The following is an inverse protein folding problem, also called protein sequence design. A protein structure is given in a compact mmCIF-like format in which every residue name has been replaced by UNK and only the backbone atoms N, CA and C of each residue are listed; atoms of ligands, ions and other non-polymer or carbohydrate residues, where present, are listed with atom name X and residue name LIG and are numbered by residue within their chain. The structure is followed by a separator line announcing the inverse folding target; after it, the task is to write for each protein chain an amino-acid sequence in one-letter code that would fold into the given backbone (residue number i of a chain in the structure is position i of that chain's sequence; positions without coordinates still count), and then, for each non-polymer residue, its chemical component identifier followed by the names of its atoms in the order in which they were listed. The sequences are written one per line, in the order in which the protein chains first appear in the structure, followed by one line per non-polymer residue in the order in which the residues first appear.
data_IF_421310502583
#
_entry.id   IF_421310502583
#
_cell.length_a   1.000
_cell.length_b   1.000
_cell.length_c   1.000
_cell.angle_alpha   90.00
_cell.angle_beta   90.00
_cell.angle_gamma   90.00
#
_symmetry.space_group_name_H-M   'P 1'
#
loop_
_entity.id
_entity.type
_entity.pdbx_description
1 polymer ?
#
# COMPACT_ATOMS: atom_id res chain seq x y z
N UNK A 1 2.47 1.62 13.50
CA UNK A 1 2.55 3.12 12.51
C UNK A 1 1.01 2.32 11.17
N UNK A 2 0.19 3.89 10.94
CA UNK A 2 -0.93 3.32 9.76
C UNK A 2 -0.31 3.13 8.23
N UNK A 3 0.40 2.75 8.40
CA UNK A 3 1.29 2.03 6.87
C UNK A 3 0.86 0.31 6.85
N UNK A 4 0.42 0.00 5.79
CA UNK A 4 0.06 -1.54 5.60
C UNK A 4 1.16 -1.71 4.91
N UNK A 5 2.02 -1.53 4.20
CA UNK A 5 3.19 -2.17 3.34
C UNK A 5 4.76 -1.39 4.96
N UNK A 6 5.43 -2.21 4.89
CA UNK A 6 7.10 -1.81 5.23
C UNK A 6 7.92 -0.50 4.67
N UNK A 7 8.05 0.28 4.44
CA UNK A 7 9.11 1.12 4.33
C UNK A 7 10.03 2.03 4.69
N UNK A 8 11.65 2.09 4.72
CA UNK A 8 12.11 2.79 5.50
C UNK A 8 11.83 4.32 5.78
N UNK A 9 11.38 4.89 4.79
CA UNK A 9 11.01 6.61 4.75
C UNK A 9 10.08 6.36 5.93
N UNK A 10 9.27 5.60 6.51
CA UNK A 10 7.79 5.59 7.15
C UNK A 10 8.25 5.40 8.16
N UNK A 11 7.91 4.24 8.22
CA UNK A 11 7.67 2.83 9.58
C UNK A 11 9.17 2.95 10.13
N UNK A 12 10.08 3.02 9.64
CA UNK A 12 11.60 2.90 10.19
C UNK A 12 11.67 4.66 10.82
N UNK A 13 11.59 5.42 10.08
CA UNK A 13 12.49 6.75 10.45
C UNK A 13 11.40 6.96 11.87
N UNK A 14 9.78 6.43 11.89
CA UNK A 14 8.93 7.01 12.97
C UNK A 14 9.80 6.30 14.11
N UNK A 15 10.37 4.69 14.13
CA UNK A 15 10.73 3.25 14.98
C UNK A 15 11.75 4.18 15.56
N UNK A 16 13.26 4.72 14.82
CA UNK A 16 13.99 5.59 15.20
C UNK A 16 14.03 6.64 16.27
N UNK A 17 12.74 7.80 15.49
CA UNK A 17 12.44 8.86 16.10
C UNK A 17 11.56 8.38 17.71
N UNK A 18 11.30 7.71 17.75
CA UNK A 18 10.45 7.06 18.84
C UNK A 18 11.70 6.69 20.06
N UNK A 19 12.44 5.82 19.56
CA UNK A 19 13.69 5.34 20.63
C UNK A 19 14.65 6.63 20.94
N UNK A 20 15.09 7.77 19.97
CA UNK A 20 15.52 8.63 20.47
C UNK A 20 15.23 9.22 21.48
N UNK A 21 13.88 9.27 21.35
CA UNK A 21 13.12 10.31 22.58
C UNK A 21 12.72 9.65 23.24
N UNK A 22 12.27 8.12 23.24
CA UNK A 22 12.38 7.10 24.68
C UNK A 22 13.74 7.55 25.59
N UNK A 23 14.94 7.21 25.08
CA UNK A 23 15.96 6.86 25.57
C UNK A 23 16.29 8.44 26.44
N UNK A 24 16.23 9.34 25.26
CA UNK A 24 16.12 10.66 26.14
C UNK A 24 15.20 11.25 27.31
N UNK A 25 14.17 10.61 27.09
CA UNK A 25 13.05 11.32 28.43
C UNK A 25 12.23 10.35 29.07
N UNK A 26 12.24 9.02 28.78
CA UNK A 26 11.72 7.81 29.42
C UNK A 26 12.49 6.64 29.28
N UNK A 27 13.20 6.47 30.25
CA UNK A 27 14.51 5.25 29.32
C UNK A 27 13.75 4.06 29.99
N UNK A 28 12.78 4.33 30.82
CA UNK A 28 12.02 3.11 31.51
C UNK A 28 10.92 2.82 30.71
N UNK A 29 10.17 3.45 29.99
CA UNK A 29 9.09 2.98 29.00
C UNK A 29 9.15 2.05 28.03
N UNK A 30 8.32 0.85 27.95
CA UNK A 30 8.26 -0.19 27.27
C UNK A 30 7.35 0.19 26.21
N UNK A 31 8.04 0.53 25.00
CA UNK A 31 7.33 0.53 23.71
C UNK A 31 7.38 -0.80 22.83
N UNK A 32 6.20 -1.12 22.35
CA UNK A 32 6.19 -2.12 21.35
C UNK A 32 5.19 -1.59 19.81
N UNK A 33 5.93 -1.85 18.66
CA UNK A 33 5.69 -1.45 17.35
C UNK A 33 4.56 -2.73 16.95
N UNK A 34 3.35 -2.24 16.07
CA UNK A 34 3.04 -3.29 15.69
C UNK A 34 3.24 -3.14 13.83
N UNK A 35 3.66 -4.44 13.31
CA UNK A 35 4.60 -4.64 12.02
C UNK A 35 3.69 -4.44 11.17
N UNK A 36 4.43 -4.56 10.01
CA UNK A 36 3.47 -4.50 8.62
C UNK A 36 2.18 -5.22 8.58
N UNK A 37 1.12 -4.81 7.93
CA UNK A 37 -0.18 -5.30 8.07
C UNK A 37 -0.65 -5.49 7.15
N UNK A 38 -0.28 -5.81 5.65
CA UNK A 38 -0.08 -5.63 4.13
C UNK A 38 -0.91 -7.03 4.04
N UNK A 39 -0.84 -7.74 4.40
CA UNK A 39 -1.42 -9.48 4.52
C UNK A 39 -2.29 -9.91 5.39
N UNK A 40 -2.50 -9.07 6.47
CA UNK A 40 -3.64 -9.74 7.64
C UNK A 40 -4.90 -10.19 6.80
N UNK A 41 -5.58 -11.16 7.40
CA UNK A 41 -6.76 -11.47 6.74
C UNK A 41 -8.08 -10.38 7.03
N UNK A 42 -7.83 -9.56 7.88
CA UNK A 42 -8.71 -8.43 8.50
C UNK A 42 -9.13 -7.82 7.93
N UNK A 43 -7.34 -6.93 7.23
CA UNK A 43 -6.77 -5.92 6.88
C UNK A 43 -7.72 -5.78 5.39
N UNK A 44 -7.17 -7.51 4.35
CA UNK A 44 -7.84 -7.73 2.95
C UNK A 44 -9.08 -7.65 3.04
N UNK A 45 -9.70 -7.98 4.16
CA UNK A 45 -11.03 -8.06 4.15
C UNK A 45 -11.87 -6.79 3.91
N UNK A 46 -11.29 -5.64 4.75
CA UNK A 46 -12.04 -4.45 5.40
C UNK A 46 -11.77 -3.46 3.37
N UNK A 47 -10.59 -4.37 2.67
CA UNK A 47 -10.05 -3.23 1.75
C UNK A 47 -10.98 -3.83 0.32
N UNK A 48 -11.23 -5.05 0.60
CA UNK A 48 -11.57 -5.62 -0.87
C UNK A 48 -13.22 -5.51 -0.51
N UNK A 49 -13.60 -5.50 0.81
CA UNK A 49 -14.69 -5.08 0.75
C UNK A 49 -15.61 -3.38 0.14
N UNK A 50 -14.35 -2.71 0.92
CA UNK A 50 -14.52 -1.35 0.56
C UNK A 50 -14.36 -1.33 -0.67
N UNK A 51 -13.80 -2.18 -1.74
CA UNK A 51 -13.22 -1.62 -3.13
C UNK A 51 -14.46 -2.44 -4.03
N UNK A 52 -15.05 -3.79 -3.13
CA UNK A 52 -16.42 -4.16 -4.25
C UNK A 52 -17.32 -3.07 -4.14
N UNK A 53 -18.16 -2.44 -2.69
CA UNK A 53 -19.10 -1.46 -2.59
C UNK A 53 -18.81 -0.44 -3.53
N UNK A 54 -17.62 0.19 -3.97
CA UNK A 54 -17.71 1.04 -4.94
C UNK A 54 -17.52 0.41 -6.64
N UNK A 55 -17.07 -0.74 -6.63
CA UNK A 55 -16.98 -0.80 -7.61
C UNK A 55 -18.17 -1.64 -8.05
N UNK A 56 -19.40 -2.56 -7.23
CA UNK A 56 -20.64 -2.43 -7.51
C UNK A 56 -21.84 -1.67 -8.71
N UNK A 57 -21.73 -1.19 -8.52
CA UNK A 57 -22.58 -0.14 -9.67
C UNK A 57 -22.00 0.71 -10.64
N UNK A 58 -20.45 0.55 -11.06
CA UNK A 58 -19.72 1.03 -11.62
C UNK A 58 -18.89 -0.12 -12.98
N UNK A 59 -19.39 0.40 -14.24
CA UNK A 59 -18.39 -0.31 -15.35
C UNK A 59 -16.92 -0.43 -15.15
N UNK A 60 -16.16 -1.06 -15.41
CA UNK A 60 -14.93 -1.05 -15.90
C UNK A 60 -14.32 -2.05 -16.13
N UNK A 61 -12.65 -1.85 -16.89
CA UNK A 61 -12.56 -2.78 -18.11
C UNK A 61 -10.95 -2.92 -17.06
N UNK A 62 -10.72 -2.24 -15.97
CA UNK A 62 -9.16 -2.75 -15.48
C UNK A 62 -9.41 -1.48 -14.20
N UNK A 63 -9.12 -2.23 -13.23
CA UNK A 63 -8.79 -1.83 -11.97
C UNK A 63 -7.20 -1.83 -11.87
N UNK A 64 -6.60 -0.68 -11.68
CA UNK A 64 -5.71 0.01 -11.54
C UNK A 64 -4.72 -0.55 -9.72
N UNK A 65 -4.08 -0.37 -9.24
CA UNK A 65 -3.78 -1.11 -7.80
C UNK A 65 -2.34 0.19 -7.59
N UNK A 66 -2.93 1.55 -7.42
CA UNK A 66 -1.27 2.25 -7.16
C UNK A 66 -0.93 2.36 -5.86
N UNK A 67 0.48 2.53 -5.87
CA UNK A 67 1.55 2.50 -4.19
C UNK A 67 2.07 3.67 -4.46
N UNK A 68 2.27 4.18 -3.63
CA UNK A 68 3.28 5.49 -3.14
C UNK A 68 5.12 4.53 -3.92
N UNK A 69 5.58 5.19 -4.37
CA UNK A 69 6.56 4.89 -5.30
C UNK A 69 7.79 5.15 -4.48
N UNK A 70 8.79 4.45 -4.72
CA UNK A 70 10.17 4.39 -3.31
C UNK A 70 11.18 4.03 -4.89
N UNK A 71 12.50 4.84 -4.15
CA UNK A 71 13.97 4.91 -5.12
C UNK A 71 13.87 3.27 -5.29
N UNK A 72 14.90 2.68 -6.27
CA UNK A 72 15.20 1.26 -6.40
C UNK A 72 16.17 0.75 -5.14
N UNK A 73 16.96 1.99 -4.59
CA UNK A 73 18.11 2.07 -3.75
C UNK A 73 17.37 1.76 -2.45
N UNK A 74 16.09 1.75 -2.01
CA UNK A 74 15.53 1.68 -0.53
C UNK A 74 15.44 -0.01 -0.50
N UNK A 75 14.77 -0.49 -2.09
CA UNK A 75 14.35 -1.69 -1.31
C UNK A 75 15.47 -2.68 -1.58
N UNK A 76 16.49 -2.13 -1.94
CA UNK A 76 18.04 -2.91 -1.59
C UNK A 76 18.28 -2.89 -0.20
N UNK A 77 18.09 -1.15 -0.04
CA UNK A 77 18.73 -1.41 1.44
C UNK A 77 17.79 -2.01 2.49
N UNK A 78 16.71 -1.99 2.22
CA UNK A 78 16.16 -2.90 2.94
C UNK A 78 16.33 -4.19 3.34
N UNK A 79 16.63 -4.65 2.26
CA UNK A 79 17.12 -6.34 2.00
C UNK A 79 17.94 -6.87 2.86
N UNK A 80 17.50 -7.83 4.35
CA UNK A 80 18.61 -8.05 5.19
C UNK A 80 19.24 -9.17 4.99
N UNK A 81 19.09 -10.10 3.48
CA UNK A 81 19.69 -11.26 2.91
C UNK A 81 20.96 -10.52 1.84
N UNK A 82 21.14 -9.26 1.68
CA UNK A 82 21.99 -8.67 0.93
C UNK A 82 22.01 -9.38 -0.63
N UNK A 83 21.13 -9.86 -1.26
CA UNK A 83 21.19 -10.34 -2.66
C UNK A 83 19.69 -10.77 -2.69
N UNK A 84 18.68 -11.08 -2.56
CA UNK A 84 17.39 -11.55 -2.76
C UNK A 84 16.95 -10.82 -3.65
N UNK A 85 16.74 -9.17 -3.61
CA UNK A 85 16.24 -8.24 -4.11
C UNK A 85 16.80 -7.97 -5.73
N UNK A 86 16.90 -8.79 -6.55
CA UNK A 86 17.57 -8.14 -7.98
C UNK A 86 16.21 -7.21 -8.99
N UNK A 87 15.02 -7.17 -8.39
CA UNK A 87 13.66 -6.26 -9.45
C UNK A 87 13.61 -6.79 -10.70
N UNK A 88 13.84 -8.26 -10.70
CA UNK A 88 13.50 -8.83 -11.87
C UNK A 88 12.30 -9.41 -12.09
N UNK A 89 11.44 -9.02 -11.24
CA UNK A 89 9.95 -9.97 -11.33
C UNK A 89 9.85 -11.22 -10.01
N UNK A 90 10.65 -11.92 -10.59
CA UNK A 90 11.02 -13.05 -9.83
C UNK A 90 11.24 -13.31 -8.34
N UNK A 91 12.12 -12.05 -7.90
CA UNK A 91 12.58 -12.15 -6.58
C UNK A 91 10.79 -12.18 -5.30
N UNK A 92 10.08 -11.41 -6.38
CA UNK A 92 8.59 -11.49 -5.52
C UNK A 92 7.71 -12.24 -5.02
N UNK A 93 8.32 -13.62 -5.89
CA UNK A 93 7.45 -14.56 -6.00
C UNK A 93 8.28 -15.76 -5.37
N UNK A 94 9.19 -15.58 -4.95
CA UNK A 94 10.35 -16.17 -4.50
C UNK A 94 10.55 -16.15 -2.98
N UNK A 95 9.88 -17.16 -2.22
CA UNK A 95 9.98 -16.65 -0.59
C UNK A 95 10.96 -16.21 0.02
N UNK A 96 11.05 -15.99 0.89
CA UNK A 96 12.49 -15.30 1.49
C UNK A 96 12.14 -14.06 2.65
N UNK A 97 12.86 -14.58 3.54
CA UNK A 97 12.88 -13.34 5.00
C UNK A 97 13.11 -12.28 4.51
N UNK A 98 13.50 -11.51 3.09
CA UNK A 98 13.51 -10.29 2.68
C UNK A 98 12.47 -9.68 2.45
N UNK A 99 11.09 -10.75 2.36
CA UNK A 99 10.29 -10.05 2.28
C UNK A 99 9.40 -9.65 3.47
N UNK A 100 9.83 -9.79 4.42
CA UNK A 100 9.24 -8.80 5.57
C UNK A 100 9.75 -7.11 5.76
N UNK A 101 10.31 -7.05 4.64
CA UNK A 101 11.01 -5.14 4.66
C UNK A 101 11.24 -5.26 3.07
N UNK A 102 10.44 -5.62 2.39
CA UNK A 102 10.40 -5.64 1.01
C UNK A 102 9.14 -5.11 0.34
N UNK A 103 9.26 -3.67 0.47
CA UNK A 103 8.17 -2.34 0.15
C UNK A 103 7.40 -3.06 -1.29
N UNK A 104 8.09 -3.36 -1.90
CA UNK A 104 7.71 -3.76 -3.25
C UNK A 104 6.75 -5.02 -3.81
N UNK A 105 7.76 -6.25 -2.97
CA UNK A 105 7.00 -7.78 -2.45
C UNK A 105 5.61 -7.79 -1.54
N UNK A 106 5.37 -6.51 -0.56
CA UNK A 106 4.07 -6.07 -0.42
C UNK A 106 3.30 -5.75 -0.85
N UNK A 107 3.69 -4.73 -1.44
CA UNK A 107 2.15 -3.85 -2.42
C UNK A 107 2.00 -5.13 -3.33
N UNK A 108 3.12 -5.91 -4.25
CA UNK A 108 2.50 -7.32 -5.49
C UNK A 108 1.28 -8.10 -4.04
N UNK A 109 1.54 -8.54 -3.51
CA UNK A 109 1.10 -9.40 -2.07
C UNK A 109 -0.19 -8.70 -1.73
N UNK A 110 -0.47 -7.94 -1.25
CA UNK A 110 -1.64 -7.18 -0.98
C UNK A 110 -2.69 -7.06 -2.23
N UNK A 111 -2.06 -6.47 -3.48
CA UNK A 111 -3.02 -6.86 -4.78
C UNK A 111 -3.35 -8.11 -4.85
N UNK A 112 -2.42 -9.12 -5.16
CA UNK A 112 -2.85 -10.74 -5.33
C UNK A 112 -3.53 -10.87 -4.06
N UNK A 113 -3.64 -10.58 -3.11
CA UNK A 113 -4.73 -10.92 -1.68
C UNK A 113 -6.27 -10.37 -2.57
N UNK A 114 -6.24 -9.47 -2.61
CA UNK A 114 -7.22 -8.41 -2.97
C UNK A 114 -7.91 -8.44 -3.85
N UNK A 115 -7.38 -9.25 -5.23
CA UNK A 115 -7.13 -10.03 -6.80
C UNK A 115 -8.45 -10.86 -6.63
N UNK A 116 -7.61 -11.69 -5.04
CA UNK A 116 -8.39 -13.49 -5.08
C UNK A 116 -9.92 -13.01 -4.42
N UNK A 117 -9.17 -12.16 -3.66
CA UNK A 117 -10.65 -11.89 -2.88
C UNK A 117 -11.84 -11.85 -3.55
N UNK A 118 -11.55 -10.51 -4.49
CA UNK A 118 -13.14 -10.33 -5.69
C UNK A 118 -13.19 -10.75 -6.49
N UNK A 119 -11.78 -12.19 -6.89
CA UNK A 119 -11.94 -12.72 -7.89
C UNK A 119 -11.88 -12.12 -9.61
N UNK A 120 -10.73 -11.25 -9.51
CA UNK A 120 -10.98 -10.16 -10.70
C UNK A 120 -9.94 -11.16 -11.73
N UNK A 121 -10.29 -11.08 -12.70
CA UNK A 121 -9.44 -11.70 -14.25
C UNK A 121 -8.10 -11.57 -13.96
N UNK A 122 -7.37 -12.43 -14.25
CA UNK A 122 -5.63 -11.97 -14.70
C UNK A 122 -6.34 -11.34 -16.27
N UNK A 123 -5.09 -10.13 -16.26
CA UNK A 123 -5.44 -9.24 -17.21
C UNK A 123 -6.38 -8.26 -17.16
N UNK A 124 -7.47 -7.80 -16.04
CA UNK A 124 -8.21 -7.02 -15.83
C UNK A 124 -7.62 -6.23 -14.41
N UNK A 125 -6.61 -5.94 -14.13
CA UNK A 125 -5.99 -5.65 -12.76
C UNK A 125 -4.14 -5.39 -12.97
N UNK A 126 -3.65 -4.32 -12.73
CA UNK A 126 -2.49 -4.32 -12.78
C UNK A 126 -1.73 -3.26 -10.67
N UNK A 127 -0.46 -3.70 -11.20
CA UNK A 127 0.15 -2.66 -10.12
C UNK A 127 0.84 -1.49 -10.74
N UNK A 128 0.84 -0.19 -10.28
CA UNK A 128 1.73 0.85 -10.50
C UNK A 128 2.38 1.48 -9.15
N UNK A 129 2.72 2.22 -9.45
CA UNK A 129 3.65 2.95 -8.72
C UNK A 129 3.75 5.15 -8.93
N UNK A 130 2.92 5.25 -7.70
CA UNK A 130 2.71 6.94 -8.37
C UNK A 130 3.75 7.82 -7.23
N UNK A 131 3.86 9.07 -7.96
CA UNK A 131 4.62 9.74 -7.01
C UNK A 131 6.41 9.22 -7.37
N UNK A 132 6.67 10.50 -8.01
CA UNK A 132 8.89 10.26 -7.74
C UNK A 132 9.36 11.52 -8.03
N UNK A 133 10.13 11.66 -7.41
CA UNK A 133 11.27 13.01 -7.21
C UNK A 133 12.67 12.74 -7.36
N UNK A 134 13.06 13.50 -8.28
CA UNK A 134 14.63 13.53 -8.44
C UNK A 134 15.19 12.34 -9.90
N UNK A 135 16.51 12.12 -9.91
CA UNK A 135 16.89 11.46 -11.14
C UNK A 135 17.19 10.16 -10.58
N UNK A 136 16.94 9.55 -9.23
CA UNK A 136 17.55 8.09 -9.31
C UNK A 136 16.33 6.97 -9.97
N UNK A 137 16.66 6.16 -9.79
CA UNK A 137 15.88 4.81 -10.94
C UNK A 137 14.43 4.86 -9.61
N UNK A 138 13.68 4.88 -9.51
CA UNK A 138 12.38 4.24 -8.91
C UNK A 138 11.42 3.24 -9.66
N UNK A 139 11.05 2.64 -8.60
CA UNK A 139 9.98 1.49 -8.71
C UNK A 139 9.00 1.77 -10.19
N UNK A 140 8.79 0.43 -10.47
CA UNK A 140 8.04 0.72 -12.08
C UNK A 140 6.90 -0.68 -12.04
N UNK A 141 6.21 -0.12 -12.90
CA UNK A 141 5.81 0.98 -13.74
C UNK A 141 5.03 1.84 -13.01
N UNK A 142 5.45 3.55 -13.38
CA UNK A 142 5.11 4.83 -12.87
C UNK A 142 3.64 4.81 -13.43
N UNK A 143 2.53 5.03 -12.20
CA UNK A 143 1.12 5.41 -12.75
C UNK A 143 0.91 6.40 -13.39
N UNK A 144 1.54 7.11 -13.42
CA UNK A 144 0.76 8.14 -14.49
C UNK A 144 0.97 7.77 -16.15
N UNK A 145 2.55 6.92 -16.19
CA UNK A 145 2.52 6.63 -17.61
C UNK A 145 1.46 5.09 -17.47
N UNK A 146 1.63 4.70 -16.04
CA UNK A 146 0.02 3.47 -16.70
C UNK A 146 -1.16 3.92 -17.28
N UNK A 147 -1.37 4.74 -16.51
CA UNK A 147 -2.84 5.11 -16.65
C UNK A 147 -2.64 5.84 -18.23
N UNK A 148 -1.86 6.76 -19.08
CA UNK A 148 -1.86 7.43 -19.91
C UNK A 148 -1.72 6.04 -20.93
N UNK A 149 -1.04 5.26 -21.27
CA UNK A 149 -0.72 3.55 -21.75
C UNK A 149 -2.24 2.96 -21.73
N UNK A 150 -2.96 2.70 -20.49
CA UNK A 150 -3.98 1.76 -20.63
C UNK A 150 -4.65 3.14 -21.34
N UNK A 151 -5.32 3.79 -21.52
CA UNK A 151 -6.21 5.20 -22.27
C UNK A 151 -5.77 4.83 -23.86
N UNK A 152 -4.36 4.81 -24.43
CA UNK A 152 -4.26 4.57 -25.89
C UNK A 152 -4.16 3.51 -26.23
N UNK A 153 -3.97 2.39 -25.34
CA UNK A 153 -4.43 0.93 -25.65
C UNK A 153 -5.80 0.56 -25.72
N UNK A 154 -6.66 1.63 -25.31
CA UNK A 154 -7.95 1.80 -26.21
C UNK A 154 -9.16 1.23 -24.28
N UNK A 155 -8.45 1.02 -23.43
CA UNK A 155 -9.50 0.86 -22.25
C UNK A 155 -10.29 2.23 -21.95
N UNK A 156 -11.24 2.11 -21.97
CA UNK A 156 -12.63 3.13 -21.66
C UNK A 156 -12.95 3.62 -20.45
N UNK A 157 -12.83 2.22 -19.47
CA UNK A 157 -13.23 2.48 -18.18
C UNK A 157 -12.62 2.08 -17.26
N UNK A 158 -11.90 3.18 -16.17
CA UNK A 158 -10.82 2.66 -15.20
C UNK A 158 -11.24 2.76 -13.99
N UNK A 159 -11.26 1.85 -13.28
CA UNK A 159 -10.69 2.34 -11.55
C UNK A 159 -9.66 2.10 -11.88
N UNK A 160 -9.74 3.12 -10.00
CA UNK A 160 -8.09 3.27 -9.32
C UNK A 160 -8.06 3.44 -7.98
N UNK A 161 -7.00 2.09 -7.38
CA UNK A 161 -7.48 2.24 -5.69
C UNK A 161 -5.89 2.68 -5.30
N UNK A 162 -5.64 2.93 -4.26
CA UNK A 162 -4.39 3.12 -3.58
C UNK A 162 -4.49 3.20 -2.02
N UNK A 163 -3.91 1.77 -1.75
CA UNK A 163 -4.01 0.77 -1.23
C UNK A 163 -2.90 0.91 0.31
N UNK A 164 -1.96 1.75 -0.28
CA UNK A 164 -0.83 2.01 0.42
C UNK A 164 -1.08 3.31 1.77
N UNK A 165 -2.11 3.69 1.42
CA UNK A 165 -3.09 4.75 2.71
C UNK A 165 -4.03 4.06 2.71
N UNK A 166 -4.73 4.33 4.05
CA UNK A 166 -5.70 4.25 5.03
C UNK A 166 -6.52 5.17 5.16
N UNK A 167 -5.96 6.85 4.75
CA UNK A 167 -6.87 8.27 4.83
C UNK A 167 -6.62 8.46 3.37
N UNK A 168 -7.37 9.30 3.00
CA UNK A 168 -6.85 10.21 1.81
C UNK A 168 -6.04 11.30 1.92
N UNK A 169 -5.20 11.39 1.12
CA UNK A 169 -3.85 13.11 1.12
C UNK A 169 -4.14 13.25 0.00
N UNK A 170 -3.44 14.01 -0.47
CA UNK A 170 -2.74 15.14 -1.24
C UNK A 170 -2.83 14.64 -2.29
N UNK A 171 -1.73 13.00 -2.81
CA UNK A 171 -1.35 12.15 -3.51
C UNK A 171 -2.42 11.23 -3.87
N UNK A 172 -3.74 11.42 -2.86
CA UNK A 172 -5.01 10.64 -3.28
C UNK A 172 -5.97 11.04 -3.92
N UNK A 173 -6.18 12.56 -3.72
CA UNK A 173 -7.16 13.40 -4.24
C UNK A 173 -6.51 14.31 -5.06
N UNK A 174 -5.52 14.75 -5.55
CA UNK A 174 -4.85 15.84 -6.48
C UNK A 174 -4.41 14.53 -7.45
N UNK A 175 -3.25 13.96 -6.96
CA UNK A 175 -2.25 13.44 -8.30
C UNK A 175 -2.99 12.10 -8.65
N UNK A 176 -3.55 11.58 -7.96
CA UNK A 176 -4.40 10.51 -8.15
C UNK A 176 -5.61 10.77 -9.13
N UNK A 177 -6.85 11.17 -8.65
CA UNK A 177 -8.30 11.54 -8.65
C UNK A 177 -8.31 13.14 -9.46
N UNK A 178 -7.29 14.12 -9.82
CA UNK A 178 -6.81 15.01 -10.89
C UNK A 178 -6.83 14.79 -11.83
N UNK A 179 -5.23 14.56 -11.19
CA UNK A 179 -4.25 14.64 -12.89
C UNK A 179 -4.45 13.50 -13.06
N UNK A 180 -4.58 12.18 -12.75
CA UNK A 180 -4.37 10.95 -13.06
C UNK A 180 -5.89 10.90 -14.19
N UNK A 181 -6.66 11.18 -13.27
CA UNK A 181 -8.37 11.13 -14.57
C UNK A 181 -7.82 12.03 -15.67
N UNK A 182 -7.11 13.17 -15.90
CA UNK A 182 -7.24 14.11 -16.82
C UNK A 182 -6.01 13.69 -17.79
N UNK A 183 -5.13 12.86 -17.45
CA UNK A 183 -4.30 11.93 -18.22
C UNK A 183 -5.16 10.25 -19.02
N UNK A 184 -5.84 10.63 -18.26
CA UNK A 184 -6.66 9.08 -18.85
C UNK A 184 -7.90 9.83 -20.34
N UNK A 185 -7.85 10.49 -19.79
CA UNK A 185 -9.43 10.99 -20.17
C UNK A 185 -8.32 12.05 -21.96
N UNK A 186 -7.27 12.50 -21.69
CA UNK A 186 -5.83 12.86 -22.70
C UNK A 186 -6.17 11.89 -23.76
N UNK A 187 -5.90 10.92 -23.10
CA UNK A 187 -5.06 9.49 -23.71
C UNK A 187 -6.70 8.77 -24.23
N UNK A 188 -7.98 9.00 -24.49
CA UNK A 188 -8.72 8.41 -25.40
C UNK A 188 -10.05 8.22 -24.25
N UNK A 189 -9.53 7.48 -22.34
CA UNK A 189 -10.72 7.10 -21.78
C UNK A 189 -11.87 7.58 -21.45
N UNK A 190 -12.55 7.32 -21.11
CA UNK A 190 -13.87 7.86 -21.06
C UNK A 190 -14.79 8.06 -19.53
N UNK A 191 -14.68 7.05 -18.85
CA UNK A 191 -15.15 6.91 -17.18
C UNK A 191 -13.55 6.32 -16.47
N UNK A 192 -13.14 7.74 -15.58
CA UNK A 192 -12.31 7.15 -14.53
C UNK A 192 -13.19 7.48 -13.25
N UNK A 193 -13.13 6.45 -12.20
CA UNK A 193 -13.26 6.14 -11.11
C UNK A 193 -12.31 5.45 -10.09
N UNK A 194 -12.21 6.38 -9.05
CA UNK A 194 -11.46 6.34 -8.04
C UNK A 194 -12.34 5.68 -6.24
N UNK A 195 -11.58 4.84 -6.26
CA UNK A 195 -11.86 4.06 -5.13
C UNK A 195 -11.14 4.98 -3.56
N UNK A 196 -11.87 5.71 -2.85
CA UNK A 196 -11.33 6.03 -1.65
C UNK A 196 -10.78 5.13 -0.74
N UNK A 197 -9.92 6.01 0.02
CA UNK A 197 -9.04 5.43 1.31
C UNK A 197 -9.76 4.81 2.26
N UNK A 198 -9.45 4.16 2.98
CA UNK A 198 -10.60 3.45 4.29
C UNK A 198 -10.96 4.52 5.08
N UNK A 199 -10.51 5.61 5.07
CA UNK A 199 -11.00 6.96 6.19
C UNK A 199 -11.60 6.57 7.23
N UNK A 200 -12.31 7.16 7.33
CA UNK A 200 -13.14 6.63 8.61
C UNK A 200 -14.51 5.75 8.58
N UNK A 201 -14.20 4.39 7.95
CA UNK A 201 -15.04 3.54 8.14
C UNK A 201 -15.16 2.80 9.00
N UNK A 202 -16.42 2.54 9.86
CA UNK A 202 -16.51 2.09 11.03
C UNK A 202 -15.80 -0.04 10.87
N UNK A 203 -16.00 -0.14 9.78
CA UNK A 203 -15.39 -2.36 9.81
C UNK A 203 -13.64 -2.08 9.81
N UNK A 204 -13.04 -0.50 9.29
CA UNK A 204 -11.62 -0.30 9.29
C UNK A 204 -11.43 -0.16 10.60
N UNK A 205 -12.29 0.68 11.54
CA UNK A 205 -11.88 1.02 12.91
C UNK A 205 -12.52 -0.11 13.42
N UNK A 206 -13.01 -1.14 13.85
CA UNK A 206 -13.44 -2.43 13.99
C UNK A 206 -12.02 -3.21 14.08
N UNK A 207 -11.54 -3.50 12.83
CA UNK A 207 -10.10 -4.12 12.52
C UNK A 207 -9.03 -3.39 13.38
N UNK A 208 -9.09 -1.90 13.30
CA UNK A 208 -7.65 -1.75 14.31
C UNK A 208 -8.16 -1.34 16.14
N UNK A 209 -8.97 -1.54 15.85
CA UNK A 209 -9.48 -1.78 17.84
C UNK A 209 -8.95 -3.11 17.76
N UNK A 210 -9.57 -4.24 17.03
CA UNK A 210 -9.53 -5.56 17.11
C UNK A 210 -7.69 -5.91 17.16
N UNK A 211 -7.26 -5.09 16.70
CA UNK A 211 -6.01 -5.49 16.66
C UNK A 211 -5.35 -4.86 18.32
N UNK A 212 -5.71 -4.02 18.63
CA UNK A 212 -5.35 -3.04 19.42
C UNK A 212 -5.62 -4.16 20.96
N UNK A 213 -7.14 -4.69 20.77
CA UNK A 213 -7.12 -5.65 21.57
C UNK A 213 -6.62 -6.71 21.93
N UNK A 214 -6.24 -7.38 20.74
CA UNK A 214 -5.50 -8.45 20.95
C UNK A 214 -3.92 -8.19 21.18
N UNK A 215 -3.33 -6.80 20.93
CA UNK A 215 -2.14 -6.37 21.05
C UNK A 215 -1.91 -6.10 22.37
N UNK A 216 -3.14 -5.07 23.49
CA UNK A 216 -2.98 -4.95 24.76
C UNK A 216 -2.71 -5.94 25.70
N UNK A 217 -1.14 -5.80 26.50
CA UNK A 217 -1.28 -6.69 27.63
C UNK A 217 -2.10 -7.11 28.37
N UNK A 218 -2.67 -8.33 28.82
CA UNK A 218 -3.80 -9.21 28.96
C UNK A 218 -3.05 -8.85 30.81
N UNK A 219 -1.88 -8.75 30.88
CA UNK A 219 -1.75 -9.12 32.31
C UNK A 219 -1.12 -7.75 32.92
N UNK A 220 -1.85 -6.94 33.87
CA UNK A 220 -1.18 -5.92 34.43
C UNK A 220 -0.62 -5.98 35.60
N UNK A 221 -0.71 -6.96 36.08
CA UNK A 221 -0.13 -7.68 37.52
C UNK A 221 1.65 -8.11 36.67
N UNK A 222 2.17 -8.44 35.74
CA UNK A 222 3.35 -8.69 35.01
C UNK A 222 3.68 -6.85 34.82
N UNK A 223 2.71 -6.00 34.50
CA UNK A 223 3.36 -4.81 33.82
C UNK A 223 3.61 -3.93 34.72
N UNK A 224 5.00 -3.89 35.86
CA UNK A 224 5.17 -2.97 36.55
C UNK A 224 6.72 -2.57 36.61
N UNK A 225 6.72 -1.24 35.86
CA UNK A 225 7.58 -0.27 36.65
C UNK A 225 8.90 -0.45 35.32
#
# INVERSE_FOLDING_TARGET
PLYPQFAMATTETIDVKVEELKNQFFPHLEITSFPAFYNKPEYIEVLSKSISEKLKDVEYEHLLFSYHGVPERHIRKSDITNGHCMIDGKCCVTDSPAHQFCYRHQCFKTTALVAEKLNLKPGTYSNSFQSRLGFDPWLKPPTDRTIERLGLEGTKKMAIVTPAFVSDCLETLEEIAMEGQEIFYEAGGKEFTVIPCLNDRDDWAEVVTGWIDTWRIVDIKTAIA
#
